data_IF_442616606039
#
_entry.id   IF_442616606039
#
_cell.length_a   1.000
_cell.length_b   1.000
_cell.length_c   1.000
_cell.angle_alpha   90.00
_cell.angle_beta   90.00
_cell.angle_gamma   90.00
#
_symmetry.space_group_name_H-M   'P 1'
#
loop_
_entity.id
_entity.type
_entity.pdbx_description
1 polymer ?
#
# COMPACT_ATOMS: atom_id res chain seq x y z
N UNK A 1 -21.33 9.68 12.24
CA UNK A 1 -22.34 10.54 12.38
C UNK A 1 -21.22 11.71 12.31
N UNK A 2 -20.38 12.20 13.60
CA UNK A 2 -19.38 13.41 13.79
C UNK A 2 -18.51 13.72 12.97
N UNK A 3 -17.72 12.48 12.40
CA UNK A 3 -16.73 12.22 11.51
C UNK A 3 -17.79 12.68 10.02
N UNK A 4 -18.54 12.46 9.50
CA UNK A 4 -18.99 13.30 8.45
C UNK A 4 -19.32 14.95 8.69
N UNK A 5 -19.92 15.45 9.61
CA UNK A 5 -20.58 16.39 10.46
C UNK A 5 -19.48 17.60 9.91
N UNK A 6 -18.15 17.04 10.74
CA UNK A 6 -16.66 18.07 10.90
C UNK A 6 -16.48 18.18 9.49
N UNK A 7 -16.52 17.32 8.99
CA UNK A 7 -15.18 16.65 7.39
C UNK A 7 -16.08 17.04 6.28
N UNK A 8 -17.72 16.76 6.01
CA UNK A 8 -18.36 16.96 4.48
C UNK A 8 -18.57 18.42 4.80
N UNK A 9 -17.49 19.31 3.14
CA UNK A 9 -18.35 20.57 3.25
C UNK A 9 -19.36 21.26 2.73
N UNK A 10 -20.26 19.87 2.47
CA UNK A 10 -21.76 20.19 2.19
C UNK A 10 -22.63 20.87 3.44
N UNK A 11 -22.26 20.52 5.19
CA UNK A 11 -22.25 20.88 5.97
C UNK A 11 -21.95 22.23 6.42
N UNK A 12 -23.25 22.98 6.57
CA UNK A 12 -23.30 24.63 6.70
C UNK A 12 -22.89 24.25 8.11
N UNK A 13 -23.39 23.92 8.90
CA UNK A 13 -23.44 24.11 10.29
C UNK A 13 -22.80 22.90 11.12
N UNK A 14 -22.24 23.01 11.64
CA UNK A 14 -20.92 22.11 12.09
C UNK A 14 -21.44 21.68 14.02
N UNK A 15 -21.60 20.77 14.35
CA UNK A 15 -22.13 20.21 15.79
C UNK A 15 -20.59 20.66 16.57
N UNK A 16 -21.33 21.46 17.49
CA UNK A 16 -19.77 21.80 18.55
C UNK A 16 -19.82 21.06 19.03
N UNK A 17 -18.98 21.45 20.22
CA UNK A 17 -18.77 20.11 21.46
C UNK A 17 -19.44 20.42 22.38
N UNK A 18 -19.72 21.12 22.88
CA UNK A 18 -21.12 21.63 23.73
C UNK A 18 -22.36 20.88 23.24
N UNK A 19 -23.06 20.58 22.03
CA UNK A 19 -23.94 20.00 21.30
C UNK A 19 -24.03 18.38 21.38
N UNK A 20 -22.17 18.02 20.94
CA UNK A 20 -22.15 16.69 20.76
C UNK A 20 -21.67 16.01 22.39
N UNK A 21 -21.55 16.49 23.51
CA UNK A 21 -21.45 16.18 24.74
C UNK A 21 -23.22 16.46 25.20
N UNK A 22 -24.06 17.16 24.73
CA UNK A 22 -25.61 16.68 25.45
C UNK A 22 -26.11 15.74 24.69
N UNK A 23 -26.26 15.70 23.01
CA UNK A 23 -26.08 14.92 22.20
C UNK A 23 -26.13 13.08 22.43
N UNK A 24 -25.05 13.14 23.48
CA UNK A 24 -24.62 11.55 24.27
C UNK A 24 -24.84 11.64 25.53
N UNK A 25 -25.75 12.52 26.30
CA UNK A 25 -26.34 11.77 27.55
C UNK A 25 -27.20 10.54 27.60
N UNK A 26 -26.78 9.90 28.48
CA UNK A 26 -27.39 8.98 29.33
C UNK A 26 -27.13 7.58 28.30
N UNK A 27 -25.51 8.01 27.45
CA UNK A 27 -25.27 6.73 26.74
C UNK A 27 -24.90 5.93 27.86
N UNK A 28 -24.05 5.79 28.72
CA UNK A 28 -23.43 4.63 29.64
C UNK A 28 -24.44 3.80 29.88
N UNK A 29 -25.45 3.13 29.32
CA UNK A 29 -26.28 2.31 30.42
C UNK A 29 -27.46 3.72 30.97
N UNK A 30 -27.55 4.51 30.76
CA UNK A 30 -29.01 5.87 31.81
C UNK A 30 -27.41 6.74 32.09
N UNK A 31 -26.37 6.73 32.38
CA UNK A 31 -25.84 7.77 33.16
C UNK A 31 -24.84 8.92 31.67
N UNK A 32 -24.24 9.78 32.27
CA UNK A 32 -23.51 10.70 31.30
C UNK A 32 -21.75 10.03 31.59
N UNK A 33 -21.08 9.56 30.02
CA UNK A 33 -20.14 10.24 30.61
C UNK A 33 -19.13 11.37 30.87
N UNK A 34 -17.97 10.71 31.02
CA UNK A 34 -17.21 11.98 31.89
C UNK A 34 -16.68 12.94 30.63
N UNK A 35 -17.37 14.59 30.85
CA UNK A 35 -17.03 15.57 29.74
C UNK A 35 -15.94 16.21 29.29
N UNK A 36 -15.00 15.73 29.70
CA UNK A 36 -13.55 15.51 28.96
C UNK A 36 -13.38 14.85 28.02
N UNK A 37 -13.21 13.64 28.53
CA UNK A 37 -13.51 12.30 27.57
C UNK A 37 -14.41 13.08 26.09
N UNK A 38 -15.24 13.11 26.05
CA UNK A 38 -16.13 13.18 24.84
C UNK A 38 -15.70 14.47 24.27
N UNK A 39 -15.14 15.56 25.21
CA UNK A 39 -14.27 16.34 24.60
C UNK A 39 -13.40 16.43 23.80
N UNK A 40 -12.39 14.99 24.50
CA UNK A 40 -11.16 15.06 23.68
C UNK A 40 -11.40 14.16 22.29
N UNK A 41 -12.40 12.88 22.67
CA UNK A 41 -13.18 12.47 21.65
C UNK A 41 -13.35 13.51 20.10
N UNK A 42 -14.47 14.42 20.71
CA UNK A 42 -14.59 15.30 19.64
C UNK A 42 -13.57 16.31 18.71
N UNK A 43 -12.48 16.41 19.68
CA UNK A 43 -11.40 17.27 19.54
C UNK A 43 -10.52 16.38 18.57
N UNK A 44 -10.08 14.76 18.76
CA UNK A 44 -9.78 14.16 17.74
C UNK A 44 -10.29 14.17 16.56
N UNK A 45 -11.54 13.63 16.52
CA UNK A 45 -12.47 13.30 15.13
C UNK A 45 -12.49 14.36 14.76
N UNK A 46 -12.67 15.65 15.34
CA UNK A 46 -12.72 17.18 14.41
C UNK A 46 -11.15 17.30 13.91
N UNK A 47 -10.15 16.75 14.42
CA UNK A 47 -8.86 16.80 14.04
C UNK A 47 -8.13 16.38 12.91
N UNK A 48 -8.82 14.96 13.64
CA UNK A 48 -8.22 13.77 12.39
C UNK A 48 -9.64 13.44 11.93
N UNK A 49 -9.65 12.99 10.34
CA UNK A 49 -10.59 12.73 9.80
C UNK A 49 -10.59 10.89 10.00
N UNK A 50 -11.80 10.74 10.24
CA UNK A 50 -12.06 8.76 10.20
C UNK A 50 -12.04 8.34 9.14
N UNK A 51 -11.01 8.10 8.03
CA UNK A 51 -10.78 7.18 6.77
C UNK A 51 -11.41 5.99 6.98
N UNK A 52 -12.44 5.57 6.28
CA UNK A 52 -12.62 3.98 5.49
C UNK A 52 -11.88 3.66 4.70
N UNK A 53 -10.54 2.83 5.54
CA UNK A 53 -9.88 2.11 4.01
C UNK A 53 -10.95 1.45 3.13
N UNK A 54 -10.74 2.28 1.71
CA UNK A 54 -11.57 1.35 0.53
C UNK A 54 -12.70 2.16 0.06
N UNK A 55 -13.33 4.05 0.55
CA UNK A 55 -13.83 4.64 -0.79
C UNK A 55 -13.37 5.91 -1.00
N UNK A 56 -12.73 5.64 -2.09
CA UNK A 56 -12.18 6.46 -3.30
C UNK A 56 -13.25 7.46 -3.50
N UNK A 57 -12.93 9.25 -3.29
CA UNK A 57 -14.04 9.95 -3.67
C UNK A 57 -13.37 11.10 -2.20
N UNK A 58 -12.13 11.39 -2.02
CA UNK A 58 -11.28 12.92 -2.50
C UNK A 58 -9.93 12.66 -2.32
N UNK A 59 -10.19 13.34 -3.22
CA UNK A 59 -8.35 13.92 -2.71
C UNK A 59 -7.69 14.21 -1.85
N UNK A 60 -7.16 13.29 -0.74
CA UNK A 60 -6.47 13.74 0.32
C UNK A 60 -5.21 14.32 -0.10
N UNK A 61 -4.78 15.80 -0.29
CA UNK A 61 -3.22 15.94 -0.39
C UNK A 61 -2.56 15.73 0.66
N UNK A 62 -2.39 14.50 0.32
CA UNK A 62 -1.01 13.62 0.69
C UNK A 62 0.30 14.18 -0.47
N UNK A 63 1.19 15.36 -0.26
CA UNK A 63 1.96 15.66 -1.06
C UNK A 63 2.63 14.64 -2.32
N UNK A 64 2.18 13.07 -1.47
CA UNK A 64 2.77 12.02 -2.78
C UNK A 64 1.78 12.01 -3.55
N UNK A 65 0.59 11.98 -3.21
CA UNK A 65 -0.34 11.25 -4.19
C UNK A 65 -0.51 12.19 -5.58
N UNK A 66 -0.54 13.65 -5.58
CA UNK A 66 0.26 14.14 -7.33
C UNK A 66 1.32 13.46 -7.28
N UNK A 67 2.27 13.43 -7.04
CA UNK A 67 3.54 12.47 -7.46
C UNK A 67 3.23 11.62 -7.70
N UNK A 68 2.77 10.24 -7.39
CA UNK A 68 2.14 9.30 -7.44
C UNK A 68 1.77 8.93 -8.68
N UNK A 69 0.54 9.78 -8.54
CA UNK A 69 -0.93 10.04 -9.55
C UNK A 69 -0.14 10.78 -11.14
N UNK A 70 0.94 11.57 -11.10
CA UNK A 70 1.45 11.97 -12.35
C UNK A 70 2.03 10.62 -12.78
N UNK A 71 3.27 9.66 -11.64
CA UNK A 71 4.29 8.53 -12.36
C UNK A 71 3.22 7.94 -13.03
N UNK A 72 1.89 7.39 -12.36
CA UNK A 72 1.06 6.19 -12.75
C UNK A 72 0.20 7.00 -13.96
N UNK A 73 -0.04 7.72 -14.09
CA UNK A 73 -0.72 8.13 -15.17
C UNK A 73 0.34 8.28 -16.45
N UNK A 74 1.66 8.83 -16.48
CA UNK A 74 2.81 8.93 -17.34
C UNK A 74 2.90 7.54 -17.58
N UNK A 75 3.23 6.35 -16.91
CA UNK A 75 3.40 4.82 -17.07
C UNK A 75 2.18 4.43 -18.13
N UNK A 76 0.81 5.35 -17.55
CA UNK A 76 -0.07 4.08 -18.50
C UNK A 76 -0.37 4.91 -20.06
N UNK A 77 0.10 6.00 -20.10
CA UNK A 77 0.12 6.49 -21.43
C UNK A 77 1.18 6.58 -21.92
N UNK A 78 2.55 6.18 -21.54
CA UNK A 78 3.79 5.87 -21.84
C UNK A 78 3.92 4.54 -22.94
N UNK A 79 3.76 5.17 -24.49
CA UNK A 79 3.75 3.97 -25.46
C UNK A 79 4.89 3.76 -26.01
N UNK A 80 6.09 4.50 -25.86
CA UNK A 80 7.29 3.87 -25.89
C UNK A 80 7.77 3.31 -25.25
N UNK A 81 8.85 2.53 -25.47
CA UNK A 81 9.65 1.62 -24.54
C UNK A 81 10.92 2.35 -23.66
N UNK A 82 10.49 3.40 -24.28
CA UNK A 82 12.06 4.74 -24.17
C UNK A 82 11.58 5.46 -22.71
N UNK A 83 10.44 5.60 -22.57
CA UNK A 83 8.91 6.50 -21.82
C UNK A 83 9.03 5.47 -21.00
N UNK A 84 8.95 4.28 -21.41
CA UNK A 84 8.49 2.96 -19.89
C UNK A 84 9.71 3.04 -18.91
N UNK A 85 11.37 2.60 -19.47
CA UNK A 85 12.40 2.48 -19.08
C UNK A 85 12.40 3.95 -18.17
N UNK A 86 12.31 5.29 -18.43
CA UNK A 86 12.48 6.50 -18.40
C UNK A 86 11.66 6.96 -16.49
N UNK A 87 10.46 6.36 -17.09
CA UNK A 87 9.17 6.11 -15.59
C UNK A 87 9.54 5.56 -14.81
N UNK A 88 10.40 3.77 -14.97
CA UNK A 88 10.98 2.95 -13.85
C UNK A 88 12.49 3.96 -12.93
N UNK A 89 13.03 4.81 -13.82
CA UNK A 89 14.49 5.24 -13.46
C UNK A 89 13.52 6.60 -12.41
N UNK A 90 12.50 7.37 -13.05
CA UNK A 90 11.99 8.28 -12.11
C UNK A 90 11.40 7.86 -10.69
N UNK A 91 10.76 6.51 -10.59
CA UNK A 91 10.30 5.77 -9.90
C UNK A 91 11.03 5.54 -9.11
N UNK A 92 12.47 4.90 -9.44
CA UNK A 92 13.54 4.49 -8.22
C UNK A 92 13.95 6.03 -7.63
N UNK A 93 13.87 6.58 -8.14
CA UNK A 93 14.73 8.26 -8.08
C UNK A 93 13.95 8.78 -6.98
N UNK A 94 12.38 8.59 -7.07
CA UNK A 94 11.25 9.22 -5.51
C UNK A 94 11.18 8.01 -4.81
N UNK A 95 11.22 6.84 -4.93
CA UNK A 95 11.90 5.26 -4.54
C UNK A 95 13.18 5.84 -3.16
N UNK A 96 14.01 6.44 -3.64
CA UNK A 96 15.25 6.76 -2.79
C UNK A 96 15.32 8.61 -2.13
N UNK A 97 14.41 8.72 -2.22
CA UNK A 97 13.84 10.27 -2.04
C UNK A 97 13.02 9.70 -0.10
N UNK A 98 11.69 9.22 -1.03
CA UNK A 98 10.85 8.71 0.23
C UNK A 98 11.53 8.03 1.35
N UNK A 99 12.41 6.99 1.35
CA UNK A 99 13.30 6.29 2.31
C UNK A 99 13.53 6.99 3.75
N UNK A 100 13.73 8.39 3.54
CA UNK A 100 13.90 9.02 4.97
C UNK A 100 12.03 9.68 5.43
N UNK A 101 11.59 8.55 6.10
CA UNK A 101 10.48 9.18 6.71
C UNK A 101 9.17 9.30 6.19
N UNK A 102 9.22 9.08 4.85
CA UNK A 102 8.02 8.78 4.20
C UNK A 102 7.71 7.46 4.11
N UNK A 103 7.38 6.78 4.29
CA UNK A 103 6.98 4.93 4.21
C UNK A 103 5.85 4.77 3.81
N UNK A 104 4.93 5.59 3.94
CA UNK A 104 4.08 5.69 3.42
C UNK A 104 3.72 6.22 1.58
N UNK A 105 4.64 6.90 1.27
CA UNK A 105 4.63 7.06 0.08
C UNK A 105 5.35 6.18 -0.76
N UNK A 106 6.38 5.45 -0.50
CA UNK A 106 6.73 4.32 -0.95
C UNK A 106 5.97 3.36 -0.91
N UNK A 107 4.73 2.76 0.14
CA UNK A 107 3.68 1.67 0.06
C UNK A 107 2.74 2.33 -1.20
N UNK A 108 2.31 3.78 -1.16
CA UNK A 108 1.66 3.87 -2.36
C UNK A 108 1.92 3.89 -3.33
N UNK A 109 3.02 4.28 -3.98
CA UNK A 109 3.92 3.70 -4.96
C UNK A 109 3.96 2.22 -5.26
N UNK A 110 4.42 1.45 -4.39
CA UNK A 110 4.54 -0.02 -4.19
C UNK A 110 2.63 -0.13 -4.92
N UNK A 111 1.63 -0.08 -4.28
CA UNK A 111 0.72 -0.66 -4.82
C UNK A 111 0.23 0.20 -5.54
N UNK A 112 0.04 1.35 -6.23
CA UNK A 112 0.26 1.81 -7.56
C UNK A 112 0.36 1.24 -8.81
N UNK A 113 1.92 0.82 -8.89
CA UNK A 113 2.36 -0.23 -9.75
C UNK A 113 2.12 -1.47 -9.58
N UNK A 114 1.91 -1.92 -8.86
CA UNK A 114 1.23 -3.58 -8.58
C UNK A 114 0.25 -3.84 -9.14
N UNK A 115 -0.61 -2.55 -9.72
CA UNK A 115 -2.44 -2.88 -10.59
C UNK A 115 -1.64 -2.78 -12.32
N UNK A 116 -0.30 -1.86 -11.94
CA UNK A 116 0.00 -2.20 -13.48
C UNK A 116 0.62 -3.44 -14.09
N UNK A 117 1.12 -4.20 -13.00
CA UNK A 117 1.32 -5.62 -13.13
C UNK A 117 0.65 -6.65 -13.82
N UNK A 118 -0.67 -6.87 -13.71
CA UNK A 118 -1.92 -7.47 -13.98
C UNK A 118 -1.83 -8.76 -13.17
N UNK A 119 -1.03 -9.36 -12.71
CA UNK A 119 -0.80 -9.85 -11.45
C UNK A 119 -1.98 -10.08 -10.49
N UNK A 120 -1.96 -9.10 -9.35
CA UNK A 120 -3.43 -8.19 -9.01
C UNK A 120 -4.67 -8.62 -9.30
N UNK A 121 -4.41 -8.86 -10.74
CA UNK A 121 -6.24 -9.54 -11.18
C UNK A 121 -6.93 -10.62 -11.27
N UNK A 122 -7.70 -10.77 -10.15
CA UNK A 122 -8.34 -11.83 -9.76
C UNK A 122 -9.37 -12.20 -10.85
N UNK A 123 -9.81 -12.21 -11.46
CA UNK A 123 -10.35 -12.10 -12.98
C UNK A 123 -9.38 -13.15 -13.92
N UNK A 124 -8.11 -12.52 -14.16
CA UNK A 124 -7.31 -12.66 -15.20
C UNK A 124 -7.02 -14.05 -15.08
N UNK A 125 -6.98 -15.09 -15.99
CA UNK A 125 -6.71 -16.57 -15.93
C UNK A 125 -5.34 -16.02 -16.53
N UNK A 126 -4.63 -17.87 -15.66
CA UNK A 126 -3.19 -18.20 -15.74
C UNK A 126 -2.68 -17.40 -17.71
N UNK A 127 -3.00 -17.92 -18.70
CA UNK A 127 -2.82 -17.97 -19.86
C UNK A 127 -3.08 -16.70 -20.69
N UNK A 128 -4.11 -15.66 -20.12
CA UNK A 128 -4.18 -14.20 -20.50
C UNK A 128 -3.09 -13.39 -19.66
N UNK A 129 -2.89 -13.97 -18.51
CA UNK A 129 -1.68 -12.92 -17.68
C UNK A 129 -0.20 -13.25 -18.77
N UNK A 130 -0.30 -14.80 -18.92
CA UNK A 130 0.91 -15.04 -19.59
C UNK A 130 0.74 -14.86 -20.99
N UNK A 131 0.26 -14.58 -21.55
CA UNK A 131 -0.25 -13.27 -22.65
C UNK A 131 -0.07 -11.87 -23.06
N UNK A 132 -0.11 -11.18 -21.65
CA UNK A 132 0.03 -10.01 -21.07
C UNK A 132 1.40 -9.78 -20.99
N UNK A 133 2.14 -11.06 -20.34
CA UNK A 133 3.80 -10.73 -20.34
C UNK A 133 4.40 -11.31 -21.49
N UNK A 134 3.64 -11.93 -22.20
CA UNK A 134 4.50 -12.42 -23.32
C UNK A 134 4.82 -11.18 -24.58
N UNK A 135 3.21 -10.37 -24.73
CA UNK A 135 3.09 -9.36 -26.00
C UNK A 135 3.12 -7.78 -25.39
N UNK A 136 3.24 -7.57 -24.07
CA UNK A 136 3.10 -5.99 -23.74
C UNK A 136 4.21 -5.99 -22.83
N UNK A 137 5.06 -4.73 -22.69
CA UNK A 137 6.17 -4.31 -21.87
C UNK A 137 5.61 -4.02 -20.69
N UNK A 138 4.63 -3.07 -21.00
CA UNK A 138 3.92 -2.54 -19.78
C UNK A 138 3.72 -3.63 -18.37
N UNK A 139 3.27 -4.44 -17.96
CA UNK A 139 3.18 -5.43 -17.07
C UNK A 139 4.57 -6.23 -16.71
N UNK A 140 5.64 -6.23 -17.60
CA UNK A 140 7.17 -6.53 -17.35
C UNK A 140 7.88 -5.41 -16.33
N UNK A 141 7.52 -4.35 -16.70
CA UNK A 141 8.42 -3.31 -16.33
C UNK A 141 7.61 -2.91 -15.10
N UNK A 142 6.24 -2.91 -15.01
CA UNK A 142 5.49 -2.61 -13.47
C UNK A 142 5.83 -3.76 -12.57
N UNK A 143 6.39 -4.83 -13.35
CA UNK A 143 6.82 -6.20 -12.13
C UNK A 143 8.51 -5.79 -12.04
N UNK A 144 8.77 -5.83 -12.71
CA UNK A 144 10.54 -5.14 -12.51
C UNK A 144 10.66 -4.10 -11.65
N UNK A 145 9.69 -2.65 -12.00
CA UNK A 145 9.96 -1.92 -11.11
C UNK A 145 9.59 -2.30 -9.49
N UNK A 146 8.39 -2.65 -9.24
CA UNK A 146 7.84 -3.25 -8.04
C UNK A 146 8.57 -4.26 -7.28
N UNK A 147 9.25 -5.02 -7.78
CA UNK A 147 10.85 -5.81 -7.24
C UNK A 147 11.93 -5.19 -6.91
N UNK A 148 12.14 -4.39 -7.65
CA UNK A 148 13.48 -3.25 -7.53
C UNK A 148 13.33 -2.45 -6.72
N UNK A 149 12.33 -1.93 -6.38
CA UNK A 149 11.63 -1.72 -5.02
C UNK A 149 11.77 -1.89 -4.18
N UNK A 150 11.31 -3.42 -3.85
CA UNK A 150 11.04 -4.10 -2.93
C UNK A 150 12.52 -4.66 -2.42
N UNK A 151 13.54 -4.70 -3.73
CA UNK A 151 14.91 -5.55 -3.26
C UNK A 151 16.05 -3.92 -2.56
N UNK A 152 15.49 -2.79 -3.17
CA UNK A 152 16.43 -2.04 -2.42
C UNK A 152 16.08 -1.20 -1.51
N UNK A 153 14.69 -0.84 -0.87
CA UNK A 153 14.10 0.05 0.27
C UNK A 153 13.11 -0.74 0.82
N UNK A 154 13.43 -2.28 1.43
CA UNK A 154 12.25 -3.26 1.28
C UNK A 154 12.32 -2.95 3.75
N UNK A 155 13.85 -2.31 3.75
CA UNK A 155 13.11 -2.00 4.97
C UNK A 155 12.17 -0.87 5.02
N UNK A 156 11.84 0.15 4.84
CA UNK A 156 10.86 1.08 4.24
C UNK A 156 10.17 0.66 3.47
N UNK A 157 9.91 -0.39 3.32
CA UNK A 157 8.19 -0.56 2.98
C UNK A 157 7.19 -1.61 4.23
N UNK A 158 6.31 -0.83 4.41
CA UNK A 158 5.14 -1.82 5.50
C UNK A 158 3.88 -2.24 4.50
N UNK A 159 3.36 -1.61 4.37
CA UNK A 159 2.32 -1.96 3.63
C UNK A 159 2.08 -2.70 2.33
N UNK A 160 3.28 -1.88 1.51
CA UNK A 160 3.17 -2.53 0.31
C UNK A 160 3.91 -4.12 -0.07
N UNK A 161 4.28 -4.50 1.10
CA UNK A 161 4.40 -6.36 1.11
C UNK A 161 3.36 -6.72 0.91
N UNK A 162 1.87 -6.80 1.40
CA UNK A 162 0.86 -7.19 0.73
C UNK A 162 1.27 -7.47 -1.02
N UNK A 163 1.09 -6.14 -1.42
CA UNK A 163 0.85 -6.58 -3.05
C UNK A 163 2.19 -7.13 -3.40
N UNK A 164 3.39 -6.96 -3.06
CA UNK A 164 4.38 -7.72 -3.29
C UNK A 164 4.28 -9.49 -3.55
N UNK A 165 3.66 -9.83 -2.18
CA UNK A 165 3.80 -11.23 -1.48
C UNK A 165 2.56 -11.71 -2.70
N UNK A 166 1.59 -11.03 -2.90
CA UNK A 166 0.40 -12.05 -3.76
C UNK A 166 0.85 -11.52 -5.55
N UNK A 167 2.48 -10.82 -5.62
CA UNK A 167 2.79 -10.58 -7.12
C UNK A 167 3.57 -11.91 -7.57
N UNK A 168 4.05 -12.19 -5.72
CA UNK A 168 5.43 -13.33 -5.99
C UNK A 168 4.18 -14.49 -5.69
N UNK A 169 3.44 -14.77 -5.22
CA UNK A 169 2.36 -16.10 -5.23
C UNK A 169 1.83 -16.34 -6.52
N UNK A 170 1.03 -15.11 -7.23
CA UNK A 170 0.77 -15.30 -8.44
C UNK A 170 1.83 -15.43 -9.77
N UNK A 171 3.12 -15.19 -10.05
CA UNK A 171 4.33 -15.74 -10.31
C UNK A 171 4.37 -16.84 -10.48
N UNK A 172 4.30 -17.60 -8.93
CA UNK A 172 4.78 -18.76 -8.43
C UNK A 172 3.58 -19.60 -8.92
N UNK A 173 2.97 -19.32 -9.35
CA UNK A 173 1.49 -20.09 -9.78
C UNK A 173 1.36 -20.17 -11.40
N UNK A 174 2.17 -19.13 -12.06
CA UNK A 174 2.65 -19.13 -13.54
C UNK A 174 3.74 -19.60 -13.66
N UNK A 175 4.70 -20.34 -12.87
CA UNK A 175 5.97 -21.19 -12.97
C UNK A 175 6.78 -19.70 -13.44
N UNK A 176 7.29 -18.57 -12.89
CA UNK A 176 7.75 -17.85 -13.81
C UNK A 176 8.87 -17.66 -13.12
N UNK A 177 8.52 -17.96 -11.50
CA UNK A 177 9.69 -17.85 -10.65
C UNK A 177 11.01 -18.54 -10.92
N UNK A 178 12.29 -18.08 -10.65
CA UNK A 178 13.41 -19.15 -10.57
C UNK A 178 13.32 -20.23 -9.76
N UNK A 179 14.19 -21.64 -10.01
CA UNK A 179 13.96 -22.37 -8.93
C UNK A 179 14.92 -21.86 -7.66
N UNK A 180 15.27 -21.44 -7.53
CA UNK A 180 16.38 -20.61 -6.41
C UNK A 180 15.60 -19.58 -5.10
N UNK A 181 14.27 -19.22 -6.12
CA UNK A 181 13.42 -18.34 -5.38
C UNK A 181 12.11 -19.65 -4.66
N UNK A 182 12.16 -20.90 -4.83
CA UNK A 182 10.81 -21.81 -4.18
C UNK A 182 11.92 -22.51 -3.39
N UNK A 183 12.93 -23.01 -3.66
CA UNK A 183 13.73 -23.53 -2.26
C UNK A 183 13.96 -22.75 -1.02
N UNK A 184 13.70 -22.87 -0.33
CA UNK A 184 13.97 -21.95 0.81
C UNK A 184 15.05 -22.65 1.52
N UNK A 185 16.51 -22.88 1.52
CA UNK A 185 17.44 -22.88 2.05
C UNK A 185 17.35 -23.46 3.17
N UNK A 186 16.28 -24.91 3.37
CA UNK A 186 16.51 -25.58 4.67
C UNK A 186 17.64 -26.18 6.04
N UNK A 187 18.59 -25.46 5.52
CA UNK A 187 20.44 -26.12 5.69
C UNK A 187 20.64 -25.62 7.18
N UNK A 188 19.57 -24.45 7.56
CA UNK A 188 20.27 -24.01 9.04
C UNK A 188 19.71 -24.80 10.17
N UNK A 189 19.29 -26.21 10.05
CA UNK A 189 18.53 -26.43 11.24
C UNK A 189 19.23 -28.29 11.33
N UNK A 190 20.62 -29.07 10.50
CA UNK A 190 20.77 -30.07 11.35
C UNK A 190 22.78 -29.91 10.86
N UNK A 191 23.05 -29.36 11.65
CA UNK A 191 24.82 -29.13 11.96
C UNK A 191 25.03 -29.16 13.77
N UNK A 192 24.01 -29.97 14.72
CA UNK A 192 24.19 -29.77 16.40
C UNK A 192 24.19 -31.32 16.55
N UNK A 193 24.56 -32.34 15.89
CA UNK A 193 24.33 -33.66 16.29
C UNK A 193 25.90 -34.44 15.71
N UNK A 194 26.73 -35.06 16.31
CA UNK A 194 27.76 -35.93 15.87
C UNK A 194 29.50 -35.76 16.08
N UNK A 195 29.68 -34.54 17.28
CA UNK A 195 31.30 -35.12 17.10
C UNK A 195 31.73 -36.06 19.05
N UNK A 196 31.64 -37.48 18.63
CA UNK A 196 31.58 -38.22 19.41
C UNK A 196 33.00 -38.85 18.58
N UNK A 197 34.23 -39.50 19.65
CA UNK A 197 35.17 -40.60 18.99
C UNK A 197 36.07 -39.80 18.11
N UNK A 198 37.13 -40.13 17.58
CA UNK A 198 37.89 -41.10 18.03
C UNK A 198 40.10 -40.64 17.56
N UNK A 199 40.89 -40.50 18.27
CA UNK A 199 42.23 -40.86 18.39
C UNK A 199 42.72 -40.37 19.12
#
# INVERSE_FOLDING_TARGET
MLNTDQHNPQVKKKVTVDEFIRNNRAINGGQDLPREYLSELFQSIATNVITLFGQSGLVEMNPAGPSVAALSSFFEHADEDEMLHECIGCLISVARITQYDLDDILDELVASFSKFTTLLNPYASAEETLFAFSNDLKPRMATLAVFTIANNFGDSIRGGWGNIVDCLLKLKRLKLLPQSVIEFDDTSASTSDGRRHEK
#
